data_IF_367814098761
#
_entry.id   IF_367814098761
#
_cell.length_a   1.000
_cell.length_b   1.000
_cell.length_c   1.000
_cell.angle_alpha   90.00
_cell.angle_beta   90.00
_cell.angle_gamma   90.00
#
_symmetry.space_group_name_H-M   'P 1'
#
loop_
_entity.id
_entity.type
_entity.pdbx_description
1 polymer ?
#
# COMPACT_ATOMS: atom_id res chain seq x y z
N UNK A 1 27.63 -4.52 18.75
CA UNK A 1 26.56 -4.25 17.48
C UNK A 1 25.89 -2.77 17.79
N UNK A 2 26.39 -1.89 17.22
CA UNK A 2 25.44 -0.56 17.50
C UNK A 2 24.46 0.13 16.87
N UNK A 3 23.20 -0.44 17.70
CA UNK A 3 22.23 0.71 16.80
C UNK A 3 22.59 1.54 15.93
N UNK A 4 22.42 1.71 15.11
CA UNK A 4 22.38 2.88 13.94
C UNK A 4 21.55 3.57 14.35
N UNK A 5 21.42 4.78 14.73
CA UNK A 5 20.45 5.72 15.07
C UNK A 5 20.48 6.80 13.78
N UNK A 6 19.59 6.35 13.43
CA UNK A 6 19.11 7.27 11.48
C UNK A 6 18.48 8.87 12.22
N UNK A 7 19.43 9.72 11.48
CA UNK A 7 18.55 11.08 11.78
C UNK A 7 17.29 11.80 10.92
N UNK A 8 16.38 12.16 11.93
CA UNK A 8 14.96 11.85 11.60
C UNK A 8 14.28 12.61 10.80
N UNK A 9 14.82 12.76 8.97
CA UNK A 9 14.38 14.28 8.58
C UNK A 9 14.16 13.25 7.13
N UNK A 10 14.52 12.47 6.72
CA UNK A 10 13.65 11.72 5.02
C UNK A 10 13.18 10.64 5.49
N UNK A 11 11.44 10.12 5.71
CA UNK A 11 11.06 9.15 6.08
C UNK A 11 9.84 8.68 5.69
N UNK A 12 9.83 9.17 4.37
CA UNK A 12 8.54 8.54 4.00
C UNK A 12 8.77 7.86 2.83
N UNK A 13 8.55 6.54 3.03
CA UNK A 13 8.81 4.88 2.90
C UNK A 13 7.60 4.50 1.85
N UNK A 14 7.96 4.19 0.99
CA UNK A 14 6.95 2.88 0.62
C UNK A 14 6.89 1.88 0.81
N UNK A 15 6.82 1.26 1.09
CA UNK A 15 6.34 -0.41 1.41
C UNK A 15 5.33 -0.89 0.94
N UNK A 16 5.59 -2.40 0.43
CA UNK A 16 4.83 -2.66 -0.54
C UNK A 16 4.77 -4.12 0.13
N UNK A 17 3.61 -4.74 0.53
CA UNK A 17 3.20 -6.01 1.09
C UNK A 17 2.47 -6.74 0.62
N UNK A 18 2.00 -8.31 0.75
CA UNK A 18 0.97 -8.76 0.10
C UNK A 18 -0.06 -9.01 1.53
N UNK A 19 -1.37 -8.53 1.63
CA UNK A 19 -1.94 -8.22 2.63
C UNK A 19 -3.28 -8.88 2.34
N UNK A 20 -3.81 -10.12 3.19
CA UNK A 20 -4.93 -10.98 2.73
C UNK A 20 -5.07 -11.13 1.03
N UNK A 21 -4.23 -11.25 0.55
CA UNK A 21 -4.24 -11.76 -0.96
C UNK A 21 -4.26 -10.51 -2.05
N UNK A 22 -3.88 -9.24 -1.73
CA UNK A 22 -4.02 -8.38 -2.09
C UNK A 22 -2.71 -7.74 -2.08
N UNK A 23 -2.31 -7.06 -3.31
CA UNK A 23 -1.13 -6.24 -3.22
C UNK A 23 -1.17 -4.66 -2.14
N UNK A 24 -0.61 -4.45 -1.43
CA UNK A 24 -0.58 -3.22 -0.94
C UNK A 24 0.53 -2.60 -0.46
N UNK A 25 0.01 -1.00 -1.20
CA UNK A 25 1.32 -0.08 -0.45
C UNK A 25 1.06 1.01 0.83
N UNK A 26 1.73 0.57 1.01
CA UNK A 26 1.62 1.56 2.67
C UNK A 26 2.66 2.57 2.63
N UNK A 27 2.70 4.31 2.75
CA UNK A 27 3.18 5.20 2.94
C UNK A 27 3.17 5.36 4.46
N UNK A 28 4.58 5.19 4.85
CA UNK A 28 4.84 5.43 6.46
C UNK A 28 5.00 6.88 7.07
N UNK A 29 4.79 7.92 6.28
CA UNK A 29 4.78 9.02 6.76
C UNK A 29 5.44 9.61 7.73
N UNK A 30 7.27 8.89 7.70
CA UNK A 30 8.24 8.85 8.68
C UNK A 30 8.06 8.16 9.88
N UNK A 31 6.75 7.07 9.95
CA UNK A 31 7.04 6.33 11.05
C UNK A 31 8.24 5.36 11.22
N UNK A 32 8.68 4.73 12.55
CA UNK A 32 9.52 3.69 12.27
C UNK A 32 9.28 2.51 12.01
N UNK A 33 9.90 1.63 10.93
CA UNK A 33 9.18 0.53 10.21
C UNK A 33 10.60 -0.80 10.09
N UNK A 34 10.68 -1.26 11.39
CA UNK A 34 11.67 -1.96 11.81
C UNK A 34 11.80 -3.25 10.76
N UNK A 35 10.50 -3.44 9.63
CA UNK A 35 10.61 -4.29 8.62
C UNK A 35 11.21 -3.97 7.31
N UNK A 36 11.40 -2.60 7.27
CA UNK A 36 11.71 -2.01 5.83
C UNK A 36 13.11 -2.24 5.42
N UNK A 37 13.78 -2.21 6.52
CA UNK A 37 15.53 -1.72 6.63
C UNK A 37 15.35 -3.58 6.29
N UNK A 38 14.90 -4.74 6.44
CA UNK A 38 15.35 -5.69 6.05
C UNK A 38 14.97 -5.87 4.79
N UNK A 39 14.01 -5.49 3.88
CA UNK A 39 13.38 -5.76 2.68
C UNK A 39 13.98 -4.72 1.89
N UNK A 40 14.54 -4.03 2.18
CA UNK A 40 14.81 -2.28 1.02
C UNK A 40 14.72 -2.59 -0.63
N UNK A 41 15.63 -4.18 -1.22
CA UNK A 41 15.85 -4.42 -1.93
C UNK A 41 14.68 -4.67 -2.94
N UNK A 42 13.41 -5.06 -2.26
CA UNK A 42 12.51 -5.70 -2.71
C UNK A 42 11.54 -4.58 -3.27
N UNK A 43 11.43 -3.57 -1.97
CA UNK A 43 10.35 -2.70 -2.31
C UNK A 43 10.99 -1.78 -3.60
N UNK A 44 11.96 -1.51 -3.59
CA UNK A 44 12.90 -1.03 -4.46
C UNK A 44 12.51 -1.06 -6.20
N UNK A 45 12.42 -2.43 -6.01
CA UNK A 45 12.27 -3.72 -7.21
C UNK A 45 11.44 -3.70 -7.59
N UNK A 46 10.39 -3.99 -6.79
CA UNK A 46 8.56 -3.85 -7.28
C UNK A 46 8.49 -2.81 -7.26
N UNK A 47 8.64 -1.58 -7.27
CA UNK A 47 8.46 -0.18 -7.29
C UNK A 47 8.77 0.58 -8.89
N UNK A 48 9.94 -0.35 -8.96
CA UNK A 48 10.54 -0.22 -10.79
C UNK A 48 9.55 -0.98 -11.72
N UNK A 49 8.93 -2.55 -10.93
CA UNK A 49 8.43 -3.48 -12.09
C UNK A 49 7.19 -2.71 -11.75
N UNK A 50 6.43 -2.07 -11.55
CA UNK A 50 5.13 -1.65 -11.13
C UNK A 50 5.81 0.11 -12.01
N UNK A 51 6.20 0.41 -11.66
CA UNK A 51 6.35 2.15 -12.56
C UNK A 51 6.23 1.46 -13.81
N UNK A 52 7.23 0.52 -14.79
CA UNK A 52 7.34 -0.09 -15.78
C UNK A 52 6.62 -0.73 -16.48
N UNK A 53 5.41 -1.41 -15.33
CA UNK A 53 4.69 -2.38 -16.51
C UNK A 53 3.53 -1.38 -16.80
N UNK A 54 2.50 -1.87 -17.72
CA UNK A 54 1.52 -1.32 -19.00
C UNK A 54 0.33 -1.40 -18.48
N UNK A 55 -0.08 -2.05 -16.78
CA UNK A 55 -0.92 -1.99 -16.31
C UNK A 55 -1.21 -0.56 -16.62
N UNK A 56 -2.91 -0.28 -16.04
CA UNK A 56 -3.80 0.86 -15.79
C UNK A 56 -4.40 0.59 -15.62
N UNK A 57 -5.35 0.24 -14.52
CA UNK A 57 -6.36 -0.33 -13.80
C UNK A 57 -7.21 1.58 -13.08
N UNK A 58 -8.68 1.12 -13.21
CA UNK A 58 -9.51 2.23 -12.81
C UNK A 58 -9.24 2.37 -11.32
N UNK A 59 -9.66 3.27 -10.57
CA UNK A 59 -9.35 3.31 -9.27
C UNK A 59 -10.89 4.18 -8.53
N UNK A 60 -10.34 4.51 -7.62
CA UNK A 60 -11.27 5.17 -6.51
C UNK A 60 -10.91 5.27 -5.42
N UNK A 61 -11.24 6.33 -4.87
CA UNK A 61 -10.26 6.99 -3.63
C UNK A 61 -11.24 6.70 -2.48
N UNK A 62 -11.20 6.50 -0.82
CA UNK A 62 -12.02 6.30 -0.30
C UNK A 62 -12.73 7.29 0.09
N UNK A 63 -13.94 7.14 0.11
CA UNK A 63 -15.21 8.00 0.42
C UNK A 63 -15.36 8.04 1.81
N UNK A 64 -14.44 7.50 2.74
CA UNK A 64 -14.38 8.34 4.01
C UNK A 64 -13.11 9.04 4.13
N UNK A 65 -12.14 9.06 3.44
CA UNK A 65 -11.08 10.00 3.20
C UNK A 65 -11.20 11.31 3.90
N UNK A 66 -12.01 11.84 3.86
CA UNK A 66 -12.19 13.26 4.02
C UNK A 66 -12.38 13.43 5.48
N UNK A 67 -13.40 12.50 6.06
CA UNK A 67 -13.59 12.18 7.47
C UNK A 67 -12.44 11.83 8.29
N UNK A 68 -11.56 10.85 7.17
CA UNK A 68 -9.91 10.55 8.13
C UNK A 68 -8.73 11.22 8.55
N UNK A 69 -8.96 12.43 7.09
CA UNK A 69 -7.52 14.07 6.74
C UNK A 69 -8.62 14.63 7.85
N UNK A 70 -9.69 15.22 7.93
CA UNK A 70 -10.37 16.10 8.65
C UNK A 70 -9.45 16.41 10.24
N UNK A 71 -9.57 15.49 10.31
CA UNK A 71 -8.57 14.91 11.69
C UNK A 71 -7.30 15.15 11.61
N UNK A 72 -6.52 15.25 10.55
CA UNK A 72 -5.17 15.58 10.62
C UNK A 72 -4.93 16.97 9.97
N UNK A 73 -5.62 17.26 9.35
CA UNK A 73 -5.57 18.68 8.50
C UNK A 73 -6.22 20.20 8.78
N UNK A 74 -6.95 20.24 9.86
CA UNK A 74 -7.28 21.56 10.36
C UNK A 74 -6.28 22.21 10.37
N UNK A 75 -5.40 23.34 9.57
CA UNK A 75 -5.33 24.65 9.72
C UNK A 75 -4.08 25.20 8.77
N UNK A 76 -3.65 24.71 7.90
CA UNK A 76 -2.08 24.93 6.58
C UNK A 76 -2.50 24.57 5.57
N UNK A 77 -3.62 24.99 4.87
CA UNK A 77 -3.33 24.82 3.00
C UNK A 77 -3.41 23.58 3.05
N UNK A 78 -3.85 22.40 2.89
CA UNK A 78 -4.13 21.19 2.65
C UNK A 78 -4.48 21.08 0.99
N UNK A 79 -3.49 20.86 0.12
CA UNK A 79 -3.33 20.67 -1.08
C UNK A 79 -3.82 19.17 -1.42
N UNK A 80 -5.05 18.71 -1.30
CA UNK A 80 -6.44 17.37 -1.81
C UNK A 80 -5.28 16.92 -2.73
N UNK A 81 -5.10 17.42 -3.89
CA UNK A 81 -4.66 16.54 -5.24
C UNK A 81 -2.94 16.24 -5.53
N UNK A 82 -2.34 17.34 -4.51
CA UNK A 82 -0.88 17.11 -4.35
C UNK A 82 -0.51 15.36 -3.37
N UNK A 83 -1.47 15.46 -2.35
CA UNK A 83 -1.33 14.40 -1.57
C UNK A 83 -2.02 13.20 -2.19
N UNK A 84 -3.08 13.14 -2.71
CA UNK A 84 -3.52 11.72 -3.54
C UNK A 84 -3.10 11.59 -4.29
N UNK A 85 -1.98 12.45 -5.41
CA UNK A 85 -1.16 12.01 -6.42
C UNK A 85 0.06 10.60 -6.44
N UNK A 86 0.39 10.30 -5.78
CA UNK A 86 1.10 9.03 -5.40
C UNK A 86 0.07 8.03 -5.04
N UNK A 87 -0.81 8.30 -4.37
CA UNK A 87 -1.98 6.82 -3.72
C UNK A 87 -2.16 6.63 -5.22
N UNK A 88 -2.97 7.79 -6.05
CA UNK A 88 -3.74 7.44 -6.88
C UNK A 88 -3.19 6.75 -8.07
N UNK A 89 -1.41 6.77 -8.48
CA UNK A 89 -0.33 6.24 -9.15
C UNK A 89 -0.05 4.94 -9.05
N UNK A 90 -0.39 4.88 -7.50
CA UNK A 90 -0.19 3.23 -7.21
C UNK A 90 -1.47 2.28 -7.24
N UNK A 91 -2.54 3.26 -7.14
CA UNK A 91 -3.87 2.45 -7.15
C UNK A 91 -4.32 2.04 -9.11
N UNK A 92 -3.93 2.77 -9.98
CA UNK A 92 -3.47 2.95 -10.55
C UNK A 92 -2.78 1.56 -11.78
N UNK A 93 -1.94 1.41 -10.88
CA UNK A 93 -1.04 0.63 -11.07
C UNK A 93 -1.46 -0.90 -9.96
N UNK A 94 -2.46 -0.99 -9.55
CA UNK A 94 -3.37 -2.31 -9.04
C UNK A 94 -3.14 -2.19 -7.80
N UNK A 95 -2.67 -1.50 -6.54
CA UNK A 95 -2.63 -1.56 -5.40
C UNK A 95 -3.24 -0.80 -4.94
N UNK A 96 -3.57 -1.61 -2.91
CA UNK A 96 -4.36 -0.90 -2.44
C UNK A 96 -3.80 0.39 -1.39
N UNK A 97 -3.79 1.56 -1.88
CA UNK A 97 -2.63 2.55 -1.32
C UNK A 97 -3.20 2.86 0.06
N UNK A 98 -2.43 2.58 1.47
CA UNK A 98 -2.78 3.38 2.46
C UNK A 98 -1.46 4.61 3.20
N UNK A 99 -2.36 5.15 3.64
CA UNK A 99 -1.19 6.21 4.55
C UNK A 99 -1.25 5.71 5.93
N UNK A 100 -0.93 6.39 6.65
CA UNK A 100 -0.11 6.13 8.44
C UNK A 100 -1.13 7.14 8.90
N UNK A 101 -2.31 6.71 9.99
CA UNK A 101 -3.30 7.08 10.41
C UNK A 101 -2.88 7.98 11.61
N UNK A 102 -1.87 7.69 12.07
CA UNK A 102 -1.49 8.58 13.59
C UNK A 102 -0.28 9.11 13.27
N UNK A 103 0.52 10.31 12.49
CA UNK A 103 1.62 10.88 12.31
C UNK A 103 2.71 10.54 13.50
N UNK A 104 1.77 11.28 14.59
CA UNK A 104 2.84 11.99 15.76
C UNK A 104 3.06 10.72 17.06
N UNK A 105 2.39 9.40 16.52
CA UNK A 105 2.84 8.00 17.55
C UNK A 105 3.71 7.24 16.31
N UNK A 106 5.16 7.11 16.18
CA UNK A 106 5.45 6.16 15.78
C UNK A 106 5.51 4.87 15.76
N UNK A 107 5.31 4.70 16.89
CA UNK A 107 4.80 3.32 17.48
C UNK A 107 3.64 2.44 16.74
N UNK A 108 2.42 3.77 16.48
CA UNK A 108 1.23 3.03 16.28
C UNK A 108 1.38 3.16 14.75
N UNK A 109 0.85 1.71 14.44
CA UNK A 109 0.78 1.16 13.02
C UNK A 109 -0.19 1.24 12.59
N UNK A 110 -1.40 1.84 12.77
CA UNK A 110 -2.76 2.15 12.35
C UNK A 110 -2.33 2.69 10.89
N UNK A 111 -3.04 2.47 10.01
CA UNK A 111 -2.89 2.76 8.53
C UNK A 111 -4.17 2.91 7.84
N UNK A 112 -4.96 3.57 7.18
CA UNK A 112 -6.40 4.09 6.52
C UNK A 112 -5.68 4.13 5.13
N UNK A 113 -6.93 3.36 4.37
CA UNK A 113 -6.65 3.17 2.75
C UNK A 113 -7.48 4.31 2.38
N UNK A 114 -6.51 4.93 1.24
CA UNK A 114 -6.54 6.37 0.53
C UNK A 114 -7.03 6.30 -0.51
N UNK A 115 -6.57 5.27 -1.68
CA UNK A 115 -7.08 4.84 -3.00
C UNK A 115 -7.26 3.72 -3.34
N UNK A 116 -7.52 2.76 -3.96
CA UNK A 116 -7.72 1.58 -4.69
C UNK A 116 -8.31 1.09 -6.26
N UNK A 117 -7.37 0.11 -7.18
CA UNK A 117 -7.71 -0.28 -7.75
C UNK A 117 -9.43 -0.84 -7.84
N UNK A 118 -10.13 -0.77 -9.04
CA UNK A 118 -11.20 -1.16 -9.69
C UNK A 118 -11.00 -2.42 -10.48
N UNK A 119 -11.11 -4.10 -10.05
CA UNK A 119 -10.67 -4.70 -10.98
C UNK A 119 -12.23 -4.96 -11.61
N UNK A 120 -11.91 -5.35 -13.26
CA UNK A 120 -12.88 -5.43 -14.25
C UNK A 120 -13.43 -6.72 -13.78
N UNK A 121 -12.71 -7.76 -13.63
CA UNK A 121 -12.45 -9.53 -13.53
C UNK A 121 -11.33 -10.03 -12.93
N UNK A 122 -11.72 -11.03 -12.48
CA UNK A 122 -10.37 -11.78 -11.81
C UNK A 122 -9.11 -12.05 -12.14
N UNK A 123 -9.53 -11.90 -13.53
CA UNK A 123 -8.32 -12.53 -14.46
C UNK A 123 -6.95 -11.23 -14.73
N UNK A 124 -7.70 -9.95 -14.59
CA UNK A 124 -7.02 -8.63 -14.78
C UNK A 124 -6.22 -8.43 -13.63
N UNK A 125 -5.71 -9.09 -12.11
CA UNK A 125 -5.62 -9.02 -10.95
C UNK A 125 -4.55 -10.32 -11.02
N UNK A 126 -4.82 -11.44 -11.73
CA UNK A 126 -3.93 -12.60 -12.00
C UNK A 126 -2.85 -11.98 -12.86
N UNK A 127 -3.16 -11.22 -13.49
CA UNK A 127 -2.63 -11.22 -15.08
C UNK A 127 -0.95 -10.59 -14.09
N UNK A 128 -1.61 -8.99 -13.09
CA UNK A 128 -0.78 -8.22 -12.22
C UNK A 128 0.15 -9.09 -11.58
N UNK A 129 -0.32 -10.30 -10.89
CA UNK A 129 0.58 -10.98 -10.13
C UNK A 129 1.59 -11.89 -10.47
N UNK A 130 0.92 -12.34 -11.64
CA UNK A 130 2.03 -13.21 -12.80
C UNK A 130 3.11 -12.28 -13.04
N UNK A 131 2.88 -11.17 -13.74
CA UNK A 131 3.75 -10.36 -14.19
C UNK A 131 4.74 -10.20 -13.17
N UNK A 132 4.10 -9.45 -11.81
CA UNK A 132 5.09 -8.65 -11.30
C UNK A 132 6.26 -10.40 -10.34
N UNK A 133 5.55 -11.60 -10.61
CA UNK A 133 6.64 -12.59 -10.22
C UNK A 133 7.52 -12.63 -11.41
N UNK A 134 7.33 -12.60 -12.52
CA UNK A 134 7.75 -13.01 -13.30
C UNK A 134 8.87 -12.32 -13.69
N UNK A 135 8.73 -10.80 -13.13
CA UNK A 135 10.09 -10.14 -13.17
C UNK A 135 10.72 -9.33 -12.07
N UNK A 136 10.37 -10.13 -10.88
CA UNK A 136 11.24 -10.02 -10.02
C UNK A 136 12.45 -10.87 -9.99
N UNK A 137 13.65 -10.49 -9.17
CA UNK A 137 14.93 -11.16 -9.10
C UNK A 137 14.27 -12.76 -8.30
N UNK A 138 14.96 -13.77 -8.80
CA UNK A 138 15.02 -15.23 -7.72
C UNK A 138 15.10 -14.99 -6.47
N UNK A 139 16.36 -13.62 -6.31
CA UNK A 139 16.07 -13.32 -4.85
C UNK A 139 14.74 -13.77 -4.01
N UNK A 140 14.16 -12.61 -4.85
CA UNK A 140 12.61 -12.26 -4.30
C UNK A 140 11.25 -12.55 -4.48
N UNK A 141 11.61 -13.15 -5.36
CA UNK A 141 10.31 -13.83 -5.54
C UNK A 141 9.91 -14.94 -4.79
N UNK A 142 10.88 -15.58 -3.71
CA UNK A 142 9.98 -16.41 -2.74
C UNK A 142 9.96 -15.42 -1.83
N UNK A 143 9.93 -14.39 -1.74
CA UNK A 143 9.71 -13.37 -0.30
C UNK A 143 7.98 -12.58 -1.69
N UNK A 144 7.84 -12.80 -2.89
CA UNK A 144 6.80 -12.89 -3.32
C UNK A 144 5.59 -14.27 -3.42
N UNK A 145 5.26 -14.07 -2.55
CA UNK A 145 4.27 -15.53 -1.82
C UNK A 145 2.68 -15.46 -2.40
N UNK A 146 2.08 -14.85 -3.31
CA UNK A 146 0.91 -14.64 -3.72
C UNK A 146 0.28 -15.74 -2.94
N UNK A 147 -0.46 -15.86 -2.02
CA UNK A 147 -1.37 -16.86 -1.51
C UNK A 147 -1.50 -17.89 -2.71
N UNK A 148 -1.74 -19.09 -1.92
CA UNK A 148 -2.16 -20.46 -3.20
C UNK A 148 -3.22 -19.99 -3.27
N UNK A 149 -3.80 -19.96 -5.03
CA UNK A 149 -5.04 -20.07 -5.56
C UNK A 149 -6.31 -20.27 -4.62
N UNK A 150 -7.46 -19.56 -4.90
CA UNK A 150 -9.12 -20.02 -4.56
C UNK A 150 -9.74 -18.75 -3.04
N UNK A 151 -8.88 -19.31 -2.48
CA UNK A 151 -10.19 -18.40 -1.24
C UNK A 151 -10.09 -17.26 -0.81
N UNK A 152 -9.67 -15.90 -1.17
CA UNK A 152 -9.56 -15.27 -1.17
C UNK A 152 -10.76 -13.74 -2.46
N UNK A 153 -10.70 -14.04 -3.34
CA UNK A 153 -11.61 -13.96 -4.46
C UNK A 153 -13.18 -13.80 -3.53
N UNK A 154 -13.38 -14.54 -3.27
CA UNK A 154 -15.22 -14.41 -2.13
C UNK A 154 -14.86 -13.73 -1.29
N UNK A 155 -13.79 -13.64 -0.82
CA UNK A 155 -13.83 -12.07 0.08
C UNK A 155 -13.84 -10.87 -0.33
N UNK A 156 -13.06 -10.38 -1.42
CA UNK A 156 -13.01 -9.40 -1.99
C UNK A 156 -14.39 -8.98 -3.17
N UNK A 157 -15.40 -9.99 -2.82
CA UNK A 157 -16.14 -9.60 -4.05
C UNK A 157 -17.87 -9.69 -2.68
N UNK A 158 -17.51 -10.94 -2.05
CA UNK A 158 -18.54 -10.41 -0.42
C UNK A 158 -18.05 -9.77 0.15
N UNK A 159 -17.29 -9.10 0.56
CA UNK A 159 -17.46 -7.92 1.02
C UNK A 159 -18.21 -6.66 0.23
N UNK A 160 -19.79 -7.19 -0.14
CA UNK A 160 -20.37 -5.87 0.04
C UNK A 160 -19.72 -4.54 0.94
N UNK A 161 -18.89 -3.64 0.80
CA UNK A 161 -19.00 -1.69 0.51
C UNK A 161 -19.44 -1.90 2.18
N UNK A 162 -18.06 -1.93 3.23
CA UNK A 162 -18.35 -1.65 4.85
C UNK A 162 -17.22 -1.39 5.60
N UNK A 163 -16.80 -2.97 5.89
CA UNK A 163 -15.70 -2.79 7.01
C UNK A 163 -14.27 -2.91 6.71
N UNK A 164 -13.64 -3.03 5.94
CA UNK A 164 -12.13 -2.78 5.03
C UNK A 164 -12.32 -1.30 4.77
N UNK A 165 -13.66 -0.57 4.88
CA UNK A 165 -13.32 0.80 4.48
C UNK A 165 -13.48 1.93 5.41
N UNK A 166 -14.26 1.67 6.77
CA UNK A 166 -15.01 2.10 7.08
C UNK A 166 -13.39 2.89 8.52
N UNK A 167 -12.80 2.12 9.16
CA UNK A 167 -11.97 2.25 9.92
C UNK A 167 -10.52 2.46 9.58
N UNK A 168 -9.34 2.40 10.26
CA UNK A 168 -7.60 2.36 10.38
C UNK A 168 -7.51 0.49 10.66
N UNK A 169 -7.03 0.44 9.57
CA UNK A 169 -5.97 -1.20 9.94
C UNK A 169 -5.30 -0.96 10.44
N UNK A 170 -4.54 -1.83 11.76
CA UNK A 170 -3.47 -2.44 12.43
C UNK A 170 -2.35 -3.48 11.56
N UNK A 171 -1.83 -3.07 10.62
CA UNK A 171 -0.97 -3.38 10.09
C UNK A 171 0.22 -4.02 10.95
N UNK A 172 0.35 -5.54 10.65
CA UNK A 172 1.76 -6.05 11.33
C UNK A 172 2.79 -5.51 10.16
N UNK A 173 3.68 -4.72 10.29
CA UNK A 173 4.84 -4.46 9.03
C UNK A 173 5.94 -5.20 10.05
#
# INVERSE_FOLDING_TARGET
>A
MGKKKYNVTDFDLDIFKFNSGLLCHFATAGGNVYSYFEDEGFHNELRIILRESNFEFKYEINRYLERIIDHRILNQGFDRDKYLHDFVGFAKKGLFSFDKTFLHDSEDLSYHLVAYPIFENRSQYFDLLEYCLESLSDEFKRKFKPYPRYRYWTYYFSINKLDLFNESIKVQL
#
